data_IF_941737655266
#
_entry.id   IF_941737655266
#
_cell.length_a   1.000
_cell.length_b   1.000
_cell.length_c   1.000
_cell.angle_alpha   90.00
_cell.angle_beta   90.00
_cell.angle_gamma   90.00
#
_symmetry.space_group_name_H-M   'P 1'
#
loop_
_entity.id
_entity.type
_entity.pdbx_description
1 polymer ?
#
# COMPACT_ATOMS: atom_id res chain seq x y z
N UNK A 1 -61.78 11.91 4.38
CA UNK A 1 -61.29 10.50 4.26
C UNK A 1 -60.50 10.20 2.79
N UNK A 2 -59.70 9.32 3.08
CA UNK A 2 -59.28 8.17 2.20
C UNK A 2 -57.94 8.85 1.38
N UNK A 3 -56.61 8.58 2.18
CA UNK A 3 -55.58 8.07 1.71
C UNK A 3 -54.88 7.97 0.05
N UNK A 4 -53.27 7.98 0.83
CA UNK A 4 -52.54 8.45 -0.95
C UNK A 4 -51.89 7.19 -1.25
N UNK A 5 -52.03 6.10 -2.63
CA UNK A 5 -51.63 4.88 -2.94
C UNK A 5 -51.40 4.90 -3.75
N UNK A 6 -49.83 5.04 -4.05
CA UNK A 6 -49.36 4.63 -5.15
C UNK A 6 -47.94 4.23 -5.11
N UNK A 7 -47.02 3.56 -4.55
CA UNK A 7 -46.66 2.53 -5.02
C UNK A 7 -44.75 2.66 -5.32
N UNK A 8 -44.07 2.20 -4.65
CA UNK A 8 -42.47 2.37 -5.01
C UNK A 8 -42.55 1.48 -5.43
N UNK A 9 -42.14 1.77 -7.41
CA UNK A 9 -41.90 1.11 -8.42
C UNK A 9 -40.14 0.09 -8.15
N UNK A 10 -39.92 -0.67 -7.65
CA UNK A 10 -39.23 -1.85 -7.86
C UNK A 10 -38.08 -1.24 -8.52
N UNK A 11 -36.43 -1.42 -7.37
CA UNK A 11 -35.46 -1.27 -7.90
C UNK A 11 -35.26 -3.24 -8.35
N UNK A 12 -34.86 -3.16 -9.84
CA UNK A 12 -34.48 -4.69 -10.00
C UNK A 12 -33.51 -4.50 -11.36
N UNK A 13 -32.13 -4.52 -11.14
CA UNK A 13 -31.26 -5.07 -12.03
C UNK A 13 -30.43 -6.18 -11.53
N UNK A 14 -29.79 -7.16 -11.68
CA UNK A 14 -28.53 -7.60 -11.03
C UNK A 14 -27.62 -7.55 -11.69
N UNK A 15 -26.38 -6.55 -11.27
CA UNK A 15 -25.63 -6.56 -11.73
C UNK A 15 -24.43 -7.27 -10.83
N UNK A 16 -24.50 -9.10 -10.73
CA UNK A 16 -23.47 -9.57 -10.35
C UNK A 16 -22.18 -9.17 -11.61
N UNK A 17 -21.31 -8.35 -11.04
CA UNK A 17 -20.10 -8.22 -11.74
C UNK A 17 -18.94 -8.68 -10.56
N UNK A 18 -18.67 -10.42 -10.93
CA UNK A 18 -17.52 -10.76 -10.03
C UNK A 18 -16.59 -10.10 -10.49
N UNK A 19 -16.24 -9.20 -10.00
CA UNK A 19 -15.06 -8.82 -10.21
C UNK A 19 -14.65 -8.82 -9.01
N UNK A 20 -13.56 -10.32 -8.90
CA UNK A 20 -12.33 -10.07 -8.13
C UNK A 20 -12.10 -9.94 -7.05
N UNK A 21 -12.60 -10.04 -5.51
CA UNK A 21 -11.56 -10.13 -4.49
C UNK A 21 -10.23 -9.88 -4.35
N UNK A 22 -9.78 -8.85 -5.73
CA UNK A 22 -8.38 -8.58 -5.27
C UNK A 22 -7.88 -8.56 -4.19
N UNK A 23 -6.96 -9.25 -3.60
CA UNK A 23 -6.49 -9.75 -2.12
C UNK A 23 -6.18 -7.98 -2.26
N UNK A 24 -6.88 -7.14 -1.45
CA UNK A 24 -6.20 -5.90 -1.21
C UNK A 24 -4.97 -5.35 -1.76
N UNK A 25 -4.76 -5.28 -2.81
CA UNK A 25 -3.01 -4.85 -3.01
C UNK A 25 -2.71 -3.57 -2.49
N UNK A 26 -2.32 -3.98 -1.05
CA UNK A 26 -1.63 -2.76 -0.35
C UNK A 26 -1.25 -2.15 -1.03
N UNK A 27 -1.40 -0.71 -1.57
CA UNK A 27 -0.64 -0.01 -2.72
C UNK A 27 0.67 -0.17 -2.37
N UNK A 28 1.34 -1.01 -3.25
CA UNK A 28 2.81 -1.24 -3.13
C UNK A 28 3.69 0.37 -2.31
N UNK A 29 3.96 0.56 -0.98
CA UNK A 29 4.11 1.76 -0.58
C UNK A 29 5.38 2.59 -1.57
N UNK A 30 4.75 3.87 -1.77
CA UNK A 30 5.56 4.46 -2.54
C UNK A 30 6.70 5.25 -1.87
N UNK A 31 7.90 5.26 -2.77
CA UNK A 31 9.52 6.00 -2.13
C UNK A 31 9.39 6.59 -1.17
N UNK A 32 8.13 7.65 -1.10
CA UNK A 32 7.97 8.71 0.25
C UNK A 32 7.74 7.68 1.70
N UNK A 33 6.60 6.53 1.43
CA UNK A 33 6.12 5.69 2.53
C UNK A 33 7.49 4.69 2.99
N UNK A 34 8.07 4.43 2.10
CA UNK A 34 9.44 3.91 2.14
C UNK A 34 10.27 4.66 2.91
N UNK A 35 10.51 5.88 2.85
CA UNK A 35 11.73 7.09 3.68
C UNK A 35 11.07 7.18 4.61
N UNK A 36 9.66 7.65 4.74
CA UNK A 36 8.91 7.54 6.33
C UNK A 36 9.30 6.54 7.12
N UNK A 37 9.19 5.52 6.74
CA UNK A 37 9.13 3.82 7.60
C UNK A 37 10.36 3.58 7.66
N UNK A 38 11.83 4.02 7.49
CA UNK A 38 13.15 3.66 7.48
C UNK A 38 13.39 5.15 8.75
N UNK A 39 13.15 6.61 8.33
CA UNK A 39 13.31 6.91 9.32
C UNK A 39 12.30 7.15 10.63
N UNK A 40 11.35 6.16 10.65
CA UNK A 40 10.90 5.94 11.83
C UNK A 40 11.37 4.34 12.30
N UNK A 41 12.73 3.92 12.09
CA UNK A 41 13.60 2.78 12.55
C UNK A 41 14.83 3.20 12.46
N UNK A 42 14.68 5.02 12.95
CA UNK A 42 16.24 5.78 13.14
C UNK A 42 17.15 5.34 12.03
N UNK A 43 16.95 5.25 10.81
CA UNK A 43 17.96 5.12 9.69
C UNK A 43 17.82 6.44 8.82
N UNK A 44 18.66 7.19 8.64
CA UNK A 44 19.30 8.57 8.11
C UNK A 44 19.63 8.01 6.45
N UNK A 45 19.81 9.19 5.97
CA UNK A 45 20.80 9.32 4.94
C UNK A 45 20.18 8.56 3.78
N UNK A 46 18.82 7.91 3.70
CA UNK A 46 18.48 7.02 2.65
C UNK A 46 18.46 7.46 1.39
N UNK A 47 19.30 6.63 0.04
CA UNK A 47 19.48 6.65 -0.64
C UNK A 47 19.49 5.88 -1.81
N UNK A 48 19.51 6.18 -2.91
CA UNK A 48 19.52 5.20 -4.56
C UNK A 48 18.28 4.09 -3.95
N UNK A 49 17.35 4.41 -3.79
CA UNK A 49 15.39 3.60 -3.24
C UNK A 49 15.76 3.71 -4.78
N UNK A 50 15.67 2.02 -5.46
CA UNK A 50 15.22 1.42 -6.45
C UNK A 50 14.18 0.78 -5.90
N UNK A 51 13.19 0.66 -6.72
CA UNK A 51 11.63 -0.57 -6.08
C UNK A 51 12.01 -1.97 -7.39
N UNK A 52 12.00 -2.84 -7.40
CA UNK A 52 12.34 -4.22 -7.87
C UNK A 52 11.65 -4.15 -8.56
N UNK A 53 11.28 -5.45 -9.55
CA UNK A 53 9.99 -6.14 -10.14
C UNK A 53 9.29 -6.62 -9.61
N UNK A 54 9.98 -7.59 -8.19
CA UNK A 54 8.93 -7.71 -7.46
C UNK A 54 8.22 -7.02 -5.97
N UNK A 55 8.44 -5.63 -6.25
CA UNK A 55 7.68 -4.36 -5.48
C UNK A 55 8.32 -4.51 -4.27
N UNK A 56 9.46 -5.19 -4.01
CA UNK A 56 10.53 -5.04 -3.18
C UNK A 56 11.18 -3.48 -3.48
N UNK A 57 11.58 -2.52 -2.65
CA UNK A 57 12.29 -1.63 -2.38
C UNK A 57 13.95 -1.96 -1.84
N UNK A 58 14.77 -1.68 -2.80
CA UNK A 58 16.32 -1.68 -2.54
C UNK A 58 17.02 -0.39 -2.39
N UNK A 59 17.56 0.33 -1.18
CA UNK A 59 18.44 1.73 -1.42
C UNK A 59 19.74 1.60 -0.60
N UNK A 60 20.15 2.29 0.06
CA UNK A 60 21.35 2.38 0.74
C UNK A 60 20.59 3.55 2.09
N UNK A 61 21.16 3.03 3.13
CA UNK A 61 20.42 4.11 4.61
C UNK A 61 21.76 3.64 5.61
N UNK A 62 21.62 4.94 6.44
CA UNK A 62 22.50 4.77 7.69
C UNK A 62 21.58 4.76 8.21
N UNK A 63 22.36 3.68 9.74
CA UNK A 63 21.87 3.74 10.80
C UNK A 63 22.87 3.66 11.76
N UNK A 64 22.43 4.43 12.98
CA UNK A 64 23.75 5.18 13.73
C UNK A 64 25.08 5.02 13.71
N UNK A 65 25.37 5.79 12.39
CA UNK A 65 26.49 6.35 11.78
C UNK A 65 27.14 5.24 10.39
N UNK A 66 25.92 3.96 10.71
CA UNK A 66 26.51 2.86 10.10
C UNK A 66 25.81 2.83 8.85
N UNK A 67 26.78 2.90 7.09
CA UNK A 67 25.83 2.55 6.27
C UNK A 67 25.47 1.30 5.82
N UNK A 68 24.11 0.91 5.64
CA UNK A 68 23.57 -0.39 5.36
C UNK A 68 22.73 -0.42 4.16
N UNK A 69 22.82 -1.33 3.22
CA UNK A 69 21.80 -1.81 2.81
C UNK A 69 20.51 -1.95 2.81
N UNK A 70 19.52 -1.68 2.81
CA UNK A 70 17.99 -1.26 3.43
C UNK A 70 17.06 -1.99 2.40
N UNK A 71 16.49 -3.15 2.32
CA UNK A 71 14.95 -3.94 1.45
C UNK A 71 14.33 -3.86 2.38
N UNK A 72 13.06 -3.45 1.62
CA UNK A 72 11.46 -3.00 2.00
C UNK A 72 10.86 -3.86 1.38
N UNK A 73 10.15 -5.15 1.93
CA UNK A 73 9.62 -5.49 0.97
C UNK A 73 8.16 -4.93 0.74
N UNK A 74 7.22 -5.35 -0.25
CA UNK A 74 6.27 -4.64 -0.69
C UNK A 74 5.06 -5.01 0.77
N UNK A 75 5.32 -5.92 1.69
CA UNK A 75 4.00 -5.62 2.75
C UNK A 75 4.28 -4.99 3.65
N UNK A 76 5.75 -3.87 3.76
CA UNK A 76 6.64 -3.10 4.62
C UNK A 76 7.43 -3.64 5.80
N UNK A 77 7.73 -4.65 5.25
CA UNK A 77 9.15 -5.11 6.28
C UNK A 77 10.42 -4.74 5.74
N UNK A 78 11.31 -4.08 6.58
CA UNK A 78 12.13 -3.15 6.11
C UNK A 78 13.53 -4.65 7.00
N UNK A 79 14.34 -4.96 5.99
CA UNK A 79 15.44 -5.47 6.35
C UNK A 79 17.06 -4.99 6.09
N UNK A 80 17.86 -5.04 6.59
CA UNK A 80 19.27 -4.17 6.95
C UNK A 80 20.32 -5.44 6.90
N UNK A 81 21.41 -5.06 6.25
CA UNK A 81 22.11 -5.71 5.98
C UNK A 81 23.32 -5.02 6.14
#
# INVERSE_FOLDING_TARGET
MRRPALVLMLIAFAGIASAQTKPATTPSPGSASVKTQLQALHYGNVRDLRRGPDGQWTGTATQNGVEKQVTISPKGVVTAR
#
